data_IF_054364737677
#
_entry.id   IF_054364737677
#
_cell.length_a   1.000
_cell.length_b   1.000
_cell.length_c   1.000
_cell.angle_alpha   90.00
_cell.angle_beta   90.00
_cell.angle_gamma   90.00
#
_symmetry.space_group_name_H-M   'P 1'
#
loop_
_entity.id
_entity.type
_entity.pdbx_description
1 polymer ?
#
# COMPACT_ATOMS: atom_id res chain seq x y z
N UNK A 1 23.48 7.35 -9.54
CA UNK A 1 22.35 8.35 -9.07
C UNK A 1 21.79 8.07 -7.26
N UNK A 2 21.50 8.78 -6.66
CA UNK A 2 20.93 8.56 -5.62
C UNK A 2 19.75 8.11 -5.64
N UNK A 3 19.25 6.85 -5.08
CA UNK A 3 17.90 6.41 -5.11
C UNK A 3 17.09 7.41 -4.47
N UNK A 4 15.86 7.49 -5.58
CA UNK A 4 15.43 8.50 -5.26
C UNK A 4 14.31 7.46 -3.66
N UNK A 5 14.14 8.08 -2.75
CA UNK A 5 13.57 7.99 -1.39
C UNK A 5 12.26 7.88 -1.82
N UNK A 6 11.27 7.12 -1.34
CA UNK A 6 10.08 7.26 -2.09
C UNK A 6 8.96 7.73 -0.86
N UNK A 7 8.16 8.89 -1.02
CA UNK A 7 7.28 9.56 -0.55
C UNK A 7 6.34 8.55 0.64
N UNK A 8 6.17 7.95 -0.19
CA UNK A 8 5.25 7.05 0.70
C UNK A 8 5.20 5.14 0.68
N UNK A 9 5.56 4.49 1.30
CA UNK A 9 5.64 3.19 1.78
C UNK A 9 4.12 2.68 1.84
N UNK A 10 3.59 1.44 1.48
CA UNK A 10 2.74 0.71 1.62
C UNK A 10 2.45 -0.21 1.87
N UNK A 11 2.53 -1.11 2.93
CA UNK A 11 3.13 -2.90 2.76
C UNK A 11 1.83 -3.80 3.48
N UNK A 12 1.45 -4.31 2.46
CA UNK A 12 0.11 -5.77 3.00
C UNK A 12 -1.34 -4.79 3.18
N UNK A 13 -1.41 -3.58 2.85
CA UNK A 13 -2.82 -3.00 3.16
C UNK A 13 -3.77 -3.96 2.89
N UNK A 14 -4.52 -3.85 4.29
CA UNK A 14 -6.06 -4.82 3.82
C UNK A 14 -6.85 -4.07 4.26
N UNK A 15 -8.72 -3.87 3.92
CA UNK A 15 -9.49 -3.17 4.33
C UNK A 15 -10.63 -4.24 3.70
N UNK A 16 -11.13 -4.46 4.88
CA UNK A 16 -12.61 -4.40 5.06
C UNK A 16 -14.07 -3.65 5.75
N UNK A 17 -15.05 -3.86 5.16
CA UNK A 17 -16.14 -3.01 5.33
C UNK A 17 -17.10 -4.21 5.70
N UNK A 18 -17.56 -4.83 6.67
CA UNK A 18 -18.47 -5.78 7.04
C UNK A 18 -17.50 -6.85 6.68
N UNK A 19 -18.42 -7.67 6.39
CA UNK A 19 -18.15 -9.13 5.32
C UNK A 19 -17.24 -9.06 3.77
N UNK A 20 -17.30 -7.28 3.40
CA UNK A 20 -16.82 -7.20 1.83
C UNK A 20 -15.44 -6.94 2.54
N UNK A 21 -14.22 -7.64 1.31
CA UNK A 21 -12.69 -7.08 1.46
C UNK A 21 -12.47 -5.96 0.14
N UNK A 22 -12.02 -5.02 0.47
CA UNK A 22 -12.09 -3.58 -0.15
C UNK A 22 -10.34 -3.76 -0.41
N UNK A 23 -9.62 -3.72 0.34
CA UNK A 23 -7.93 -3.71 0.23
C UNK A 23 -7.54 -4.94 0.32
N UNK A 24 -7.03 -6.14 -0.66
CA UNK A 24 -6.57 -7.86 -0.51
C UNK A 24 -5.14 -7.44 -0.28
N UNK A 25 -4.07 -7.28 0.91
CA UNK A 25 -2.98 -7.34 0.91
C UNK A 25 -2.33 -6.38 -0.13
N UNK A 26 -2.55 -4.89 -0.12
CA UNK A 26 -2.13 -4.17 -1.53
C UNK A 26 -1.05 -3.77 -1.01
N UNK A 27 0.33 -3.74 -1.82
CA UNK A 27 1.66 -2.84 -1.42
C UNK A 27 1.61 -2.06 -2.73
N UNK A 28 2.49 -0.85 -2.53
CA UNK A 28 2.82 0.32 -3.19
C UNK A 28 3.54 1.27 -2.40
N UNK A 29 4.25 2.06 -3.51
CA UNK A 29 5.42 3.02 -3.41
C UNK A 29 4.79 4.39 -4.32
N UNK A 30 4.81 5.42 -3.61
CA UNK A 30 4.64 6.75 -4.62
C UNK A 30 5.91 7.59 -3.89
N UNK A 31 5.71 8.52 -4.87
CA UNK A 31 7.38 9.23 -4.89
C UNK A 31 6.92 10.77 -5.17
#
# INVERSE_FOLDING_TARGET
MAEAIPALEIRDLHKRYGDLEVLKGISLTAN
#
